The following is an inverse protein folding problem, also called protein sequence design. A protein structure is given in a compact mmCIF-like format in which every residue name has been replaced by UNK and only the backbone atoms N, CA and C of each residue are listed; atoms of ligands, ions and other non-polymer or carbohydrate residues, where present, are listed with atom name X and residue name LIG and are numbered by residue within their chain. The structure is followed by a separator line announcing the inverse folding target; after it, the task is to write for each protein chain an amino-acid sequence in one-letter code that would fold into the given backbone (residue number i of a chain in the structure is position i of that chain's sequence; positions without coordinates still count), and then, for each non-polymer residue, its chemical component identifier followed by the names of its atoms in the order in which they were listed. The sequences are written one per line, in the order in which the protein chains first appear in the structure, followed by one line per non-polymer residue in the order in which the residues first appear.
data_IF_807810126325
#
_entry.id   IF_807810126325
#
_cell.length_a   1.000
_cell.length_b   1.000
_cell.length_c   1.000
_cell.angle_alpha   90.00
_cell.angle_beta   90.00
_cell.angle_gamma   90.00
#
_symmetry.space_group_name_H-M   'P 1'
#
loop_
_entity.id
_entity.type
_entity.pdbx_description
1 polymer ?
#
# COMPACT_ATOMS: atom_id res chain seq x y z
N UNK A 1 -24.96 -30.13 3.02
CA UNK A 1 -25.18 -29.22 1.59
C UNK A 1 -24.28 -28.45 2.03
N UNK A 2 -23.36 -27.25 1.34
CA UNK A 2 -22.71 -26.54 1.99
C UNK A 2 -22.67 -25.59 0.98
N UNK A 3 -23.65 -24.59 1.93
CA UNK A 3 -24.48 -22.86 1.11
C UNK A 3 -23.08 -22.28 0.71
N UNK A 4 -22.75 -22.09 -0.99
CA UNK A 4 -22.02 -20.84 -1.26
C UNK A 4 -22.53 -19.95 -0.90
N UNK A 5 -21.65 -18.85 -0.05
CA UNK A 5 -21.97 -17.24 -0.01
C UNK A 5 -21.45 -16.89 -1.08
N UNK A 6 -22.97 -16.02 -1.63
CA UNK A 6 -22.60 -15.15 -2.59
C UNK A 6 -21.98 -13.61 -2.10
N UNK A 7 -20.55 -14.01 -3.44
CA UNK A 7 -19.97 -12.31 -2.38
C UNK A 7 -20.45 -11.39 -3.48
N UNK A 8 -21.53 -10.62 -3.44
CA UNK A 8 -21.50 -9.38 -4.33
C UNK A 8 -20.56 -9.02 -4.49
N UNK A 9 -20.48 -8.10 -5.71
CA UNK A 9 -19.85 -7.14 -6.26
C UNK A 9 -19.12 -5.72 -4.93
N UNK A 10 -18.05 -5.76 -5.55
CA UNK A 10 -17.60 -4.74 -3.67
C UNK A 10 -18.12 -3.37 -3.80
N UNK A 11 -19.20 -3.05 -2.89
CA UNK A 11 -19.49 -1.78 -3.09
C UNK A 11 -18.75 -0.99 -2.45
N UNK A 12 -18.39 -0.01 -3.49
CA UNK A 12 -17.91 1.04 -2.94
C UNK A 12 -16.05 0.75 -2.64
N UNK A 13 -15.41 2.10 -2.78
CA UNK A 13 -13.87 2.39 -2.34
C UNK A 13 -13.27 1.69 -1.06
N UNK A 14 -13.25 0.39 -0.48
CA UNK A 14 -12.93 -0.22 0.46
C UNK A 14 -12.14 0.79 1.21
N UNK A 15 -10.95 1.25 0.14
CA UNK A 15 -10.08 2.15 0.51
C UNK A 15 -9.90 3.15 1.47
N UNK A 16 -11.18 4.62 1.37
CA UNK A 16 -11.16 5.89 1.13
C UNK A 16 -11.84 5.79 2.78
N UNK A 17 -10.67 6.85 3.10
CA UNK A 17 -10.46 7.21 4.90
C UNK A 17 -12.16 7.46 4.65
N UNK A 18 -12.94 6.93 5.93
CA UNK A 18 -14.05 7.76 6.55
C UNK A 18 -14.48 8.62 7.37
N UNK A 19 -13.22 8.72 8.24
CA UNK A 19 -13.01 9.70 9.18
C UNK A 19 -12.28 10.48 8.60
N UNK A 20 -12.27 11.91 9.33
CA UNK A 20 -10.80 12.89 9.09
C UNK A 20 -10.61 12.73 10.59
N UNK A 21 -9.47 13.07 10.38
CA UNK A 21 -8.43 13.19 11.62
C UNK A 21 -8.08 11.92 12.66
N UNK A 22 -8.44 10.63 12.07
CA UNK A 22 -7.56 9.17 12.71
C UNK A 22 -6.67 9.35 11.87
N UNK A 23 -5.46 8.91 11.92
CA UNK A 23 -4.51 7.72 11.46
C UNK A 23 -4.75 7.00 10.96
N UNK A 24 -5.14 6.67 9.53
CA UNK A 24 -5.52 5.50 8.71
C UNK A 24 -3.93 5.00 8.63
N UNK A 25 -3.75 3.99 9.20
CA UNK A 25 -3.02 2.73 8.23
C UNK A 25 -3.49 1.80 7.43
N UNK A 26 -2.39 1.55 6.94
CA UNK A 26 -3.35 0.44 5.53
C UNK A 26 -1.75 -0.19 5.16
N UNK A 27 -2.43 -1.94 4.97
CA UNK A 27 -1.61 -2.47 4.56
C UNK A 27 -1.21 -2.42 2.92
N UNK A 28 -0.20 -2.25 2.31
CA UNK A 28 -0.01 -2.52 0.72
C UNK A 28 0.52 -3.99 0.84
N UNK A 29 0.04 -5.18 0.40
CA UNK A 29 0.69 -6.19 0.07
C UNK A 29 1.22 -5.81 -1.74
N UNK A 30 2.09 -6.05 -1.79
CA UNK A 30 2.49 -5.72 -3.81
C UNK A 30 3.59 -7.30 -4.02
N UNK A 31 2.91 -7.43 -5.26
CA UNK A 31 4.13 -8.19 -6.11
C UNK A 31 4.97 -7.35 -6.83
N UNK A 32 6.39 -7.72 -6.74
CA UNK A 32 7.32 -7.10 -7.41
C UNK A 32 8.25 -7.91 -7.48
N UNK A 33 9.21 -7.96 -8.86
CA UNK A 33 10.35 -8.83 -9.29
C UNK A 33 11.02 -8.47 -8.12
N UNK A 34 12.19 -9.44 -8.25
CA UNK A 34 13.24 -9.60 -7.53
C UNK A 34 14.59 -8.11 -7.53
N UNK A 35 14.05 -7.89 -8.43
CA UNK A 35 15.17 -6.59 -8.86
C UNK A 35 14.79 -5.35 -8.84
N UNK A 36 13.33 -5.37 -9.06
CA UNK A 36 12.98 -4.07 -8.05
C UNK A 36 12.76 -4.11 -6.54
N UNK A 37 12.76 -4.92 -6.27
CA UNK A 37 12.79 -4.89 -4.39
C UNK A 37 13.94 -4.59 -4.43
N UNK A 38 14.95 -5.01 -5.02
CA UNK A 38 16.53 -4.32 -4.07
C UNK A 38 16.74 -3.44 -5.01
N UNK A 39 16.17 -2.58 -5.99
CA UNK A 39 16.47 -1.79 -6.25
C UNK A 39 15.35 0.06 -5.04
N UNK A 40 14.66 -0.85 -4.56
CA UNK A 40 14.01 -0.01 -3.97
C UNK A 40 14.55 0.30 -2.45
N UNK A 41 15.16 -1.02 -1.88
CA UNK A 41 15.56 -0.91 -0.48
C UNK A 41 17.40 -0.54 -0.61
N UNK A 42 17.96 -0.10 -2.42
CA UNK A 42 18.69 0.65 -2.43
C UNK A 42 18.63 2.11 -2.24
N UNK A 43 17.19 2.40 -3.31
CA UNK A 43 17.11 3.64 -2.62
C UNK A 43 17.09 4.13 -1.34
N UNK A 44 16.35 3.72 -0.75
CA UNK A 44 15.78 3.85 0.45
C UNK A 44 17.42 3.90 1.54
N UNK A 45 18.08 3.19 1.07
CA UNK A 45 19.49 3.32 2.25
C UNK A 45 20.24 4.42 1.39
N UNK A 46 20.30 5.16 0.44
CA UNK A 46 20.72 5.88 -0.09
C UNK A 46 20.51 7.28 0.38
N UNK A 47 18.91 7.26 0.31
CA UNK A 47 18.22 8.47 1.58
C UNK A 47 18.66 8.12 2.90
N UNK A 48 19.25 7.20 3.62
CA UNK A 48 18.86 7.26 4.94
C UNK A 48 17.76 6.68 5.73
N UNK A 49 16.95 6.50 4.75
CA UNK A 49 15.49 6.01 5.08
C UNK A 49 14.90 4.48 5.32
N UNK A 50 14.18 3.85 6.32
CA UNK A 50 13.65 2.79 6.24
C UNK A 50 12.85 2.69 4.67
N UNK A 51 12.60 1.16 4.72
CA UNK A 51 12.07 0.81 2.96
C UNK A 51 10.75 1.28 2.78
N UNK A 52 10.08 1.41 4.29
CA UNK A 52 8.42 2.00 4.17
C UNK A 52 8.28 3.15 4.30
N UNK A 53 9.24 4.05 4.94
CA UNK A 53 9.56 5.45 5.00
C UNK A 53 9.50 5.88 3.84
N UNK A 54 10.71 5.42 2.84
CA UNK A 54 10.73 5.27 1.46
C UNK A 54 9.76 5.37 0.19
N UNK A 55 8.93 4.37 0.14
CA UNK A 55 7.86 4.01 -0.90
C UNK A 55 6.76 4.97 0.04
N UNK A 56 6.13 5.09 1.25
CA UNK A 56 5.66 6.40 1.66
C UNK A 56 5.81 7.87 0.94
N UNK A 57 6.79 8.14 1.06
CA UNK A 57 7.58 9.52 0.42
C UNK A 57 7.37 9.52 -0.95
N UNK A 58 7.91 8.50 -1.70
CA UNK A 58 7.49 8.12 -3.18
C UNK A 58 5.86 8.37 -3.97
N UNK A 59 5.06 7.47 -2.87
CA UNK A 59 3.52 7.39 -3.21
C UNK A 59 2.67 8.84 -2.83
N UNK A 60 3.44 9.77 -2.51
CA UNK A 60 3.35 10.87 -1.77
C UNK A 60 3.73 12.14 -2.85
N UNK A 61 4.69 12.00 -3.44
CA UNK A 61 5.46 12.72 -4.78
C UNK A 61 4.39 12.76 -5.47
N UNK A 62 4.03 11.29 -5.90
CA UNK A 62 3.80 10.91 -6.92
C UNK A 62 2.10 11.36 -6.95
N UNK A 63 1.03 11.21 -6.14
CA UNK A 63 0.17 12.24 -5.59
C UNK A 63 -0.09 13.47 -5.85
N UNK A 64 1.35 14.48 -5.80
CA UNK A 64 1.42 15.97 -6.46
C UNK A 64 1.02 16.29 -7.72
#
# INVERSE_FOLDING_TARGET
MTEKRKVGPPKGSQNRIKVAGQPASSFLNMRCRPDQKDAWVNAAKGDGKSLTDWVSDTLDDACK
#
